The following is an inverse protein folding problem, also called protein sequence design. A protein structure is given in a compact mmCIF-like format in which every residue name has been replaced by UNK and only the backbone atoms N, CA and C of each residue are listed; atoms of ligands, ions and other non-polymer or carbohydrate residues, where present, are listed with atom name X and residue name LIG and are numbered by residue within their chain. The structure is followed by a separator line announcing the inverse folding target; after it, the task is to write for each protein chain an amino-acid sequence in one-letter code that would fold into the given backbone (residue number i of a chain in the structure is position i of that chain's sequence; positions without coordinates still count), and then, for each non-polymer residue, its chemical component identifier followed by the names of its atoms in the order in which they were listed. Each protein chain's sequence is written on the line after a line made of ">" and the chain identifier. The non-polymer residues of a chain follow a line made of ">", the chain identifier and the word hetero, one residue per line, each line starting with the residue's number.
data_IF_544034121351
#
_entry.id   IF_544034121351
#
_cell.length_a   1.000
_cell.length_b   1.000
_cell.length_c   1.000
_cell.angle_alpha   90.00
_cell.angle_beta   90.00
_cell.angle_gamma   90.00
#
_symmetry.space_group_name_H-M   'P 1'
#
loop_
_entity.id
_entity.type
_entity.pdbx_description
1 polymer ?
#
# COMPACT_ATOMS: atom_id res chain seq x y z
N UNK A 1 8.35 2.12 -6.34
CA UNK A 1 9.38 3.47 -5.48
C UNK A 1 10.11 2.81 -3.95
N UNK A 2 9.65 1.95 -3.39
CA UNK A 2 10.50 1.44 -2.43
C UNK A 2 11.63 0.36 -3.19
N UNK A 3 11.56 -0.31 -4.34
CA UNK A 3 12.38 -1.17 -4.65
C UNK A 3 13.49 -0.15 -5.08
N UNK A 4 12.82 1.12 -6.59
CA UNK A 4 14.00 1.86 -6.80
C UNK A 4 14.77 2.39 -5.84
N UNK A 5 14.30 3.04 -4.83
CA UNK A 5 15.14 3.55 -3.42
C UNK A 5 16.39 2.54 -3.02
N UNK A 6 15.88 0.94 -3.03
CA UNK A 6 16.45 0.08 -2.61
C UNK A 6 17.73 0.00 -3.70
N UNK A 7 17.44 -0.14 -4.88
CA UNK A 7 18.53 -0.46 -6.02
C UNK A 7 19.14 1.03 -5.86
N UNK A 8 18.75 1.99 -5.89
CA UNK A 8 19.40 3.51 -5.75
C UNK A 8 20.28 3.76 -4.71
N UNK A 9 20.27 2.63 -3.26
CA UNK A 9 21.06 2.63 -2.29
C UNK A 9 20.61 3.67 -1.19
N UNK A 10 19.24 4.35 -1.07
CA UNK A 10 18.71 5.42 -0.72
C UNK A 10 17.68 4.99 0.34
N UNK A 11 16.88 3.56 0.18
CA UNK A 11 16.07 3.61 1.11
C UNK A 11 16.47 3.58 2.46
N UNK A 12 17.31 3.21 3.42
CA UNK A 12 17.62 3.07 4.87
C UNK A 12 17.99 4.68 4.89
N UNK A 13 18.40 5.61 4.38
CA UNK A 13 18.17 7.43 4.32
C UNK A 13 17.33 8.09 4.78
N UNK A 14 17.22 9.36 5.43
CA UNK A 14 16.06 10.32 5.69
C UNK A 14 15.08 10.28 4.67
N UNK A 15 15.37 10.36 3.13
CA UNK A 15 14.32 10.65 2.89
C UNK A 15 13.24 9.29 2.35
N UNK A 16 14.55 7.96 2.10
CA UNK A 16 13.54 6.85 1.79
C UNK A 16 13.12 6.15 3.15
N UNK A 17 13.57 6.74 4.05
CA UNK A 17 12.13 6.24 5.48
C UNK A 17 11.27 7.43 5.23
N UNK A 18 11.21 8.43 5.46
CA UNK A 18 10.02 9.48 4.95
C UNK A 18 9.08 9.08 4.25
N UNK A 19 9.95 8.74 2.79
CA UNK A 19 8.43 8.41 1.99
C UNK A 19 8.24 7.45 2.12
N UNK A 20 8.74 5.93 2.71
CA UNK A 20 8.01 4.34 3.13
C UNK A 20 7.45 4.54 4.66
N UNK A 21 7.28 6.05 5.36
CA UNK A 21 6.44 6.25 6.50
C UNK A 21 4.94 6.59 5.77
N UNK A 22 5.64 7.91 5.05
CA UNK A 22 4.27 8.74 4.34
C UNK A 22 3.56 8.00 3.93
N UNK A 23 4.20 6.88 2.57
CA UNK A 23 3.09 5.68 2.18
C UNK A 23 2.04 5.14 2.55
N UNK A 24 2.90 4.21 3.80
CA UNK A 24 2.25 3.51 4.42
C UNK A 24 0.65 4.24 5.25
N UNK A 25 1.30 5.55 5.20
CA UNK A 25 0.20 6.23 6.49
C UNK A 25 -1.29 7.23 5.28
N UNK A 26 -0.39 7.14 4.01
CA UNK A 26 -1.13 7.58 2.95
C UNK A 26 -2.40 6.11 2.32
N UNK A 27 -1.70 4.85 2.39
CA UNK A 27 -2.62 3.89 2.05
C UNK A 27 -3.71 3.76 3.65
N UNK A 28 -2.90 3.62 4.90
CA UNK A 28 -4.27 3.45 5.92
C UNK A 28 -5.33 4.41 5.49
N UNK A 29 -4.81 5.70 5.46
CA UNK A 29 -5.87 6.72 5.43
C UNK A 29 -6.84 6.84 4.56
N UNK A 30 -5.95 6.46 3.15
CA UNK A 30 -6.74 5.71 1.82
C UNK A 30 -7.96 5.03 1.76
N UNK A 31 -7.87 3.79 2.65
CA UNK A 31 -8.70 2.70 3.13
C UNK A 31 -10.02 3.28 4.23
N UNK A 32 -9.49 4.14 4.91
CA UNK A 32 -10.32 4.66 6.00
C UNK A 32 -10.91 5.43 4.91
N UNK A 33 -10.88 6.39 4.26
CA UNK A 33 -11.98 7.09 3.36
C UNK A 33 -12.46 6.52 2.44
N UNK A 34 -12.31 5.27 2.14
CA UNK A 34 -13.22 4.36 0.94
C UNK A 34 -13.67 3.46 1.92
N UNK A 35 -13.56 3.03 3.37
CA UNK A 35 -14.82 2.99 3.76
C UNK A 35 -15.73 3.26 4.11
N UNK A 36 -15.43 4.48 4.72
CA UNK A 36 -16.46 5.99 5.03
C UNK A 36 -17.23 6.37 3.66
N UNK A 37 -16.70 6.36 2.54
CA UNK A 37 -17.39 7.00 0.99
C UNK A 37 -18.03 5.49 1.09
N UNK A 38 -17.38 4.31 0.90
CA UNK A 38 -18.76 3.58 0.44
C UNK A 38 -19.66 3.11 1.29
N UNK A 39 -19.63 3.05 2.86
CA UNK A 39 -20.64 3.28 3.75
C UNK A 39 -21.72 4.17 4.24
N UNK A 40 -21.37 5.19 3.48
CA UNK A 40 -22.46 6.57 2.99
C UNK A 40 -23.42 6.14 1.97
N UNK A 41 -22.99 5.20 0.74
CA UNK A 41 -23.87 5.04 -0.36
C UNK A 41 -24.84 4.21 -0.03
N UNK A 42 -24.72 3.40 0.71
CA UNK A 42 -25.80 2.95 1.35
C UNK A 42 -27.09 3.40 2.24
N UNK A 43 -27.92 4.13 1.19
CA UNK A 43 -28.51 5.64 2.01
C UNK A 43 -29.44 4.89 3.25
N UNK A 44 -29.88 3.37 3.39
CA UNK A 44 -30.64 2.54 4.22
C UNK A 44 -29.86 2.72 5.65
N UNK A 45 -28.39 3.32 5.66
CA UNK A 45 -27.48 2.64 6.92
C UNK A 45 -27.53 4.30 7.79
N UNK A 46 -27.49 4.07 8.70
CA UNK A 46 -27.84 5.33 9.60
C UNK A 46 -25.69 5.42 9.68
N UNK A 47 -25.42 7.60 9.51
CA UNK A 47 -23.96 6.95 9.83
C UNK A 47 -23.66 7.35 11.29
N UNK A 48 -24.22 7.26 11.91
CA UNK A 48 -23.98 7.40 13.14
C UNK A 48 -23.15 5.73 13.76
N UNK A 49 -24.01 4.77 13.21
CA UNK A 49 -23.97 3.17 12.98
C UNK A 49 -22.84 2.98 12.39
N UNK A 50 -22.48 2.92 10.92
CA UNK A 50 -21.02 3.17 10.53
C UNK A 50 -19.77 3.53 10.91
N UNK A 51 -20.24 5.01 11.98
CA UNK A 51 -18.89 5.21 12.12
C UNK A 51 -18.57 4.08 14.06
N UNK A 52 -19.83 4.33 14.57
CA UNK A 52 -19.83 3.29 15.60
C UNK A 52 -19.22 1.60 15.28
N UNK A 53 -19.34 1.15 13.92
CA UNK A 53 -19.03 0.09 13.57
C UNK A 53 -17.44 -0.02 13.12
N UNK A 54 -16.75 1.30 13.01
CA UNK A 54 -15.63 1.56 12.48
C UNK A 54 -14.46 1.83 13.79
N UNK A 55 -15.24 2.36 14.97
CA UNK A 55 -15.16 2.32 16.15
C UNK A 55 -14.71 1.34 16.64
N UNK A 56 -15.55 0.70 16.68
CA UNK A 56 -15.90 -1.33 17.48
C UNK A 56 -14.83 -1.85 16.74
N UNK A 57 -14.38 -1.95 15.30
CA UNK A 57 -13.42 -2.37 14.92
C UNK A 57 -11.75 -2.37 15.12
N UNK A 58 -11.80 -1.13 15.16
CA UNK A 58 -10.47 -0.43 15.90
C UNK A 58 -10.34 -1.13 17.77
N UNK A 59 -11.41 -1.22 18.16
CA UNK A 59 -10.99 -1.70 19.20
C UNK A 59 -10.66 -2.85 19.38
N UNK A 60 -11.49 -3.71 18.45
CA UNK A 60 -11.31 -5.17 18.28
C UNK A 60 -9.62 -5.47 17.85
N UNK A 61 -9.07 -4.78 16.78
CA UNK A 61 -8.03 -4.78 16.20
C UNK A 61 -7.29 -4.80 17.33
N UNK A 62 -7.21 -3.29 18.66
CA UNK A 62 -6.42 -3.33 19.72
C UNK A 62 -6.41 -4.86 20.60
N UNK A 63 -7.18 -5.08 20.93
CA UNK A 63 -7.93 -6.32 21.66
C UNK A 63 -7.15 -7.22 21.34
N UNK A 64 -6.88 -7.56 19.69
CA UNK A 64 -6.24 -8.70 19.46
C UNK A 64 -4.66 -8.40 19.47
N UNK A 65 -4.00 -7.12 19.29
CA UNK A 65 -2.98 -6.74 18.73
C UNK A 65 -2.56 -7.43 20.27
N UNK A 66 -3.21 -6.80 21.73
CA UNK A 66 -2.94 -6.87 22.84
C UNK A 66 -2.31 -8.38 23.33
N UNK A 67 -3.77 -9.34 22.59
CA UNK A 67 -3.78 -10.78 23.25
C UNK A 67 -2.54 -11.30 22.36
N UNK A 68 -2.11 -10.82 20.99
CA UNK A 68 -0.70 -11.76 20.35
C UNK A 68 0.39 -10.88 21.10
N UNK A 69 0.53 -9.63 21.51
CA UNK A 69 1.63 -9.76 21.95
C UNK A 69 1.23 -9.86 23.55
N UNK A 70 0.74 -10.67 23.99
CA UNK A 70 0.46 -11.79 25.39
C UNK A 70 1.22 -12.72 24.93
N UNK A 71 0.62 -13.52 23.78
CA UNK A 71 1.23 -14.79 22.77
C UNK A 71 2.07 -14.91 22.69
N UNK A 72 3.17 -13.86 22.35
CA UNK A 72 4.29 -13.96 21.48
C UNK A 72 5.72 -14.67 22.18
N UNK A 73 5.56 -14.52 23.53
CA UNK A 73 6.63 -15.71 23.83
C UNK A 73 6.12 -17.09 23.44
N UNK A 74 5.01 -17.59 23.90
CA UNK A 74 4.58 -18.72 23.45
C UNK A 74 4.80 -19.30 21.80
N UNK A 75 4.56 -18.09 20.79
CA UNK A 75 4.45 -18.38 19.68
C UNK A 75 6.13 -18.73 18.93
N UNK A 76 7.12 -17.61 19.21
CA UNK A 76 8.28 -17.88 19.31
C UNK A 76 9.32 -19.23 20.18
N UNK A 77 8.67 -19.40 21.06
CA UNK A 77 9.37 -21.06 21.58
C UNK A 77 9.04 -22.42 20.62
N UNK A 78 7.87 -22.06 19.75
CA UNK A 78 7.83 -23.25 18.92
C UNK A 78 9.22 -22.77 17.61
N UNK A 79 10.07 -24.08 17.64
CA UNK A 79 10.73 -24.26 16.73
C UNK A 79 10.34 -24.76 15.16
N UNK A 80 9.12 -24.53 15.27
CA UNK A 80 8.23 -25.19 13.77
C UNK A 80 7.82 -24.22 12.90
N UNK A 81 9.47 -23.36 12.31
CA UNK A 81 8.96 -22.12 11.65
C UNK A 81 8.10 -22.14 10.29
N UNK A 82 8.02 -23.65 9.53
CA UNK A 82 7.21 -23.50 8.41
C UNK A 82 5.27 -23.30 8.63
N UNK A 83 5.28 -24.23 9.97
CA UNK A 83 3.74 -23.81 10.19
C UNK A 83 3.47 -22.63 10.69
N UNK A 84 4.36 -21.97 11.00
CA UNK A 84 4.46 -20.12 11.79
C UNK A 84 4.18 -19.94 10.42
N UNK A 85 4.73 -20.18 9.62
CA UNK A 85 4.31 -18.53 7.98
C UNK A 85 3.21 -19.28 7.54
N UNK A 86 2.45 -20.42 7.46
CA UNK A 86 1.35 -20.60 6.97
C UNK A 86 0.36 -20.09 8.28
N UNK A 87 0.52 -20.56 9.13
CA UNK A 87 -0.43 -19.71 11.14
C UNK A 87 -1.06 -18.50 10.40
N UNK A 88 0.54 -17.58 9.50
CA UNK A 88 0.32 -16.17 9.88
C UNK A 88 -0.58 -15.76 8.54
N UNK A 89 -0.21 -16.46 7.22
CA UNK A 89 -0.98 -16.33 6.27
C UNK A 89 -2.71 -16.65 6.58
N UNK A 90 -2.41 -17.84 6.76
CA UNK A 90 -4.09 -17.94 7.86
C UNK A 90 -4.80 -16.78 8.49
N UNK A 91 -3.72 -16.36 9.60
CA UNK A 91 -4.30 -15.34 10.32
C UNK A 91 -4.55 -13.82 9.11
N UNK A 92 -3.58 -13.98 8.05
CA UNK A 92 -4.05 -12.66 7.51
C UNK A 92 -4.99 -12.76 6.85
N UNK A 93 -5.69 -14.09 6.01
CA UNK A 93 -6.89 -14.50 5.59
C UNK A 93 -7.79 -14.18 6.51
N UNK A 94 -8.00 -14.40 7.49
CA UNK A 94 -9.16 -14.56 8.77
C UNK A 94 -9.09 -13.35 9.22
N UNK A 95 -8.35 -12.45 9.19
CA UNK A 95 -8.78 -10.78 9.28
C UNK A 95 -8.82 -10.11 8.15
N UNK A 96 -8.77 -10.55 7.41
CA UNK A 96 -9.37 -9.86 5.98
C UNK A 96 -10.98 -10.48 5.83
N UNK A 97 -11.20 -11.27 5.76
CA UNK A 97 -12.35 -11.45 6.01
C UNK A 97 -13.16 -11.76 7.25
N UNK A 98 -12.91 -11.11 8.51
CA UNK A 98 -13.25 -10.27 9.34
C UNK A 98 -13.85 -8.94 9.41
N UNK A 99 -12.54 -8.32 8.70
CA UNK A 99 -13.05 -7.23 8.38
C UNK A 99 -14.62 -6.32 7.48
N UNK A 100 -14.37 -7.67 6.72
CA UNK A 100 -15.26 -7.31 5.30
C UNK A 100 -16.35 -7.82 6.07
N UNK A 101 -16.70 -9.21 6.53
CA UNK A 101 -18.03 -9.72 7.03
C UNK A 101 -18.62 -9.26 7.95
N UNK A 102 -17.78 -8.99 9.14
CA UNK A 102 -18.50 -8.37 10.01
C UNK A 102 -18.55 -6.25 10.64
N UNK A 103 -17.45 -6.08 9.73
CA UNK A 103 -17.63 -4.68 10.24
C UNK A 103 -18.18 -4.30 8.79
N UNK A 104 -18.13 -4.45 7.53
CA UNK A 104 -18.29 -3.99 6.28
C UNK A 104 -17.01 -2.81 6.17
N UNK A 105 -15.80 -3.18 6.65
CA UNK A 105 -14.68 -2.83 6.11
C UNK A 105 -13.88 -3.49 5.25
N UNK A 106 -13.03 -2.66 4.22
CA UNK A 106 -12.11 -3.48 2.96
C UNK A 106 -11.36 -4.46 3.62
N UNK A 107 -11.37 -5.85 3.04
CA UNK A 107 -10.58 -6.66 3.46
C UNK A 107 -9.11 -6.56 3.69
N UNK A 108 -8.19 -5.67 2.38
CA UNK A 108 -7.11 -5.13 3.02
C UNK A 108 -6.63 -4.63 4.28
N UNK A 109 -7.89 -3.83 5.03
CA UNK A 109 -7.60 -3.09 6.12
C UNK A 109 -7.12 -4.43 7.17
N UNK A 110 -7.37 -5.36 7.03
CA UNK A 110 -7.68 -6.45 7.64
C UNK A 110 -6.42 -7.27 7.62
N UNK A 111 -5.76 -7.52 6.08
CA UNK A 111 -4.63 -8.01 6.24
C UNK A 111 -3.70 -7.20 6.64
N UNK A 112 -3.59 -5.60 6.60
CA UNK A 112 -2.39 -4.93 6.67
C UNK A 112 -2.29 -5.12 8.33
N UNK A 113 -3.78 -4.96 9.02
CA UNK A 113 -3.38 -5.09 10.45
C UNK A 113 -2.76 -6.22 11.22
N UNK A 114 -3.16 -7.43 10.42
CA UNK A 114 -2.33 -8.14 10.55
C UNK A 114 -1.07 -8.79 10.50
N UNK A 115 -0.33 -8.18 9.28
CA UNK A 115 1.11 -8.43 8.98
C UNK A 115 1.44 -7.34 9.78
N UNK A 116 0.69 -6.00 10.32
CA UNK A 116 1.52 -5.00 11.13
C UNK A 116 1.54 -5.61 12.46
N UNK A 117 0.58 -6.29 13.21
CA UNK A 117 0.86 -7.13 14.44
C UNK A 117 1.85 -8.46 14.18
N UNK A 118 2.16 -8.98 12.72
CA UNK A 118 3.92 -9.82 12.76
C UNK A 118 4.63 -9.21 12.75
N UNK A 119 4.56 -8.51 12.37
CA UNK A 119 5.64 -7.19 12.14
C UNK A 119 6.77 -7.06 13.42
N UNK A 120 6.31 -7.08 14.90
CA UNK A 120 6.57 -7.39 15.75
C UNK A 120 7.77 -8.01 16.49
N UNK A 121 7.12 -9.43 15.63
CA UNK A 121 7.56 -10.46 16.53
C UNK A 121 9.03 -11.37 15.39
N UNK A 122 9.91 -12.05 16.20
CA UNK A 122 11.10 -12.31 16.00
C UNK A 122 11.21 -13.08 14.96
N UNK A 123 10.23 -13.69 14.03
CA UNK A 123 9.65 -14.77 12.68
C UNK A 123 9.79 -13.63 11.34
N UNK A 124 9.36 -12.70 11.62
CA UNK A 124 8.85 -11.62 10.93
C UNK A 124 9.66 -11.70 9.53
N UNK A 125 10.91 -11.75 9.62
CA UNK A 125 11.89 -12.01 8.07
C UNK A 125 11.53 -13.48 7.56
N UNK A 126 11.74 -14.65 8.41
CA UNK A 126 11.53 -15.76 7.90
C UNK A 126 9.95 -15.63 7.15
N UNK A 127 8.69 -15.08 8.40
CA UNK A 127 7.18 -15.29 7.37
C UNK A 127 7.27 -14.28 5.86
N UNK A 128 8.28 -13.42 6.62
CA UNK A 128 7.80 -12.37 4.96
C UNK A 128 8.34 -12.68 3.68
N UNK A 129 9.64 -13.22 3.88
CA UNK A 129 10.28 -14.06 2.79
C UNK A 129 9.35 -15.26 2.16
N UNK A 130 8.96 -16.10 3.37
CA UNK A 130 7.85 -17.37 2.38
C UNK A 130 6.72 -16.76 1.80
N UNK A 131 5.53 -15.77 2.62
CA UNK A 131 4.47 -15.04 2.19
C UNK A 131 5.01 -14.66 0.79
N UNK A 132 6.37 -13.36 0.44
CA UNK A 132 6.45 -12.51 -0.05
C UNK A 132 6.66 -13.78 -2.35
N UNK A 133 7.09 -14.43 -1.67
CA UNK A 133 7.13 -15.63 -3.07
C UNK A 133 6.40 -15.80 -3.73
N UNK A 134 4.73 -16.71 -2.75
CA UNK A 134 3.67 -16.96 -3.59
C UNK A 134 3.03 -15.66 -3.93
N UNK A 135 3.04 -14.22 -3.14
CA UNK A 135 2.46 -12.99 -3.71
C UNK A 135 2.81 -12.35 -4.71
N UNK A 136 3.77 -12.23 -4.70
CA UNK A 136 4.81 -11.81 -5.98
C UNK A 136 4.75 -12.88 -7.66
N UNK A 137 4.82 -14.10 -7.35
CA UNK A 137 4.49 -15.05 -8.38
C UNK A 137 3.11 -15.39 -8.89
N UNK A 138 2.21 -15.09 -7.95
CA UNK A 138 0.71 -15.85 -8.18
C UNK A 138 -0.51 -14.45 -7.96
N UNK A 139 -0.05 -14.39 -6.93
CA UNK A 139 -1.13 -13.27 -6.60
C UNK A 139 -0.98 -12.09 -7.10
N UNK A 140 0.11 -11.44 -7.53
CA UNK A 140 0.45 -9.91 -8.22
C UNK A 140 0.45 -9.90 -9.35
N UNK A 141 0.29 -10.58 -10.02
CA UNK A 141 0.30 -11.50 -11.24
C UNK A 141 -1.01 -11.24 -12.14
N UNK A 142 -1.97 -11.89 -11.12
CA UNK A 142 -3.25 -12.65 -10.91
C UNK A 142 -3.78 -11.47 -11.14
N UNK A 143 -3.66 -10.78 -9.60
CA UNK A 143 -4.42 -9.40 -9.41
C UNK A 143 -4.27 -8.33 -10.81
N UNK A 144 -3.37 -7.98 -11.52
CA UNK A 144 -3.02 -7.26 -12.39
C UNK A 144 -3.83 -7.18 -13.65
N UNK A 145 -3.48 -8.90 -14.09
CA UNK A 145 -4.19 -9.23 -15.22
C UNK A 145 -5.89 -9.39 -15.30
N UNK A 146 -6.58 -9.62 -13.74
CA UNK A 146 -7.43 -9.21 -13.82
C UNK A 146 -7.96 -7.90 -13.64
N UNK A 147 -7.15 -7.16 -13.20
CA UNK A 147 -7.22 -5.54 -13.75
C UNK A 147 -7.55 -5.36 -15.26
N UNK A 148 -6.39 -5.46 -15.69
CA UNK A 148 -6.59 -5.23 -17.28
C UNK A 148 -7.54 -6.01 -17.76
N UNK A 149 -7.74 -7.29 -17.77
CA UNK A 149 -9.28 -7.79 -18.16
C UNK A 149 -10.08 -7.00 -18.53
N UNK A 150 -10.18 -6.64 -16.93
CA UNK A 150 -11.92 -5.52 -16.58
C UNK A 150 -11.65 -4.09 -17.51
N UNK A 151 -10.25 -3.82 -17.58
CA UNK A 151 -10.67 -2.48 -18.17
C UNK A 151 -10.91 -2.02 -19.87
N UNK A 152 -11.86 -1.70 -20.35
CA UNK A 152 -12.49 -2.01 -21.75
C UNK A 152 -11.67 -0.26 -21.88
N UNK A 153 -10.39 -0.53 -23.53
CA UNK A 153 -10.13 0.40 -23.81
C UNK A 153 -10.59 0.61 -25.25
N UNK A 154 -11.92 -0.04 -25.27
CA UNK A 154 -12.11 -0.08 -27.05
C UNK A 154 -13.54 1.43 -26.46
N UNK A 155 -13.41 2.17 -25.81
CA UNK A 155 -14.35 2.81 -25.48
C UNK A 155 -13.41 4.67 -25.27
N UNK A 156 -12.00 4.01 -25.82
CA UNK A 156 -11.19 5.72 -25.53
C UNK A 156 -11.64 6.91 -26.56
N UNK A 157 -12.44 7.83 -26.16
CA UNK A 157 -12.67 8.90 -27.24
C UNK A 157 -11.68 9.66 -26.77
N UNK A 158 -10.99 10.91 -27.76
CA UNK A 158 -10.47 11.50 -27.58
C UNK A 158 -10.15 12.61 -26.28
N UNK A 159 -11.56 12.61 -26.54
CA UNK A 159 -11.97 13.79 -24.77
C UNK A 159 -11.26 12.49 -23.61
N UNK A 160 -11.55 11.45 -23.34
CA UNK A 160 -11.13 10.85 -22.82
C UNK A 160 -9.89 10.46 -22.31
N UNK A 161 -9.44 10.47 -23.82
CA UNK A 161 -7.75 10.70 -23.42
C UNK A 161 -6.94 11.98 -22.86
N UNK A 162 -7.63 13.06 -23.82
CA UNK A 162 -7.37 14.55 -22.99
C UNK A 162 -7.71 14.54 -21.25
N UNK A 163 -8.64 14.18 -20.77
CA UNK A 163 -8.91 13.94 -19.78
C UNK A 163 -7.81 13.12 -18.97
N UNK A 164 -7.40 12.23 -19.33
CA UNK A 164 -7.15 11.00 -18.66
C UNK A 164 -5.41 12.26 -18.56
N UNK A 165 -4.77 12.70 -19.35
CA UNK A 165 -3.50 13.56 -19.46
C UNK A 165 -4.18 14.67 -18.56
N UNK A 166 -4.75 15.70 -18.52
CA UNK A 166 -4.98 16.25 -17.28
C UNK A 166 -5.58 15.96 -16.04
N UNK A 167 -6.33 14.51 -15.85
CA UNK A 167 -5.87 13.95 -14.61
C UNK A 167 -4.56 13.24 -14.03
N UNK A 168 -3.94 13.13 -14.90
CA UNK A 168 -2.26 12.73 -14.44
C UNK A 168 -1.33 13.70 -14.50
N UNK A 169 -1.63 14.92 -14.40
CA UNK A 169 -0.48 16.39 -14.88
C UNK A 169 -1.05 16.48 -12.86
N UNK A 170 -2.59 16.84 -13.10
CA UNK A 170 -3.18 17.11 -11.32
C UNK A 170 -2.38 15.92 -10.78
N UNK A 171 -2.60 14.50 -10.70
CA UNK A 171 -2.47 13.45 -9.68
C UNK A 171 -0.64 14.20 -9.65
N UNK A 172 0.35 13.68 -10.41
CA UNK A 172 1.48 14.47 -10.20
C UNK A 172 1.84 15.38 -9.52
N UNK A 173 1.38 16.50 -9.83
CA UNK A 173 1.76 17.98 -9.20
C UNK A 173 0.80 18.28 -7.72
N UNK A 174 -0.73 17.71 -7.50
CA UNK A 174 -0.62 17.35 -6.18
C UNK A 174 -0.02 16.44 -5.15
N UNK A 175 0.53 15.20 -5.54
CA UNK A 175 1.73 14.91 -4.89
C UNK A 175 2.94 15.82 -4.28
N UNK A 176 4.13 15.81 -5.78
CA UNK A 176 4.73 16.72 -5.62
C UNK A 176 4.81 17.90 -4.43
N UNK A 177 3.80 18.53 -5.02
CA UNK A 177 3.06 19.87 -3.87
C UNK A 177 2.81 19.48 -2.52
N UNK A 178 2.01 18.84 -2.52
CA UNK A 178 1.42 18.15 -0.79
C UNK A 178 2.50 17.73 -0.16
N UNK A 179 3.39 16.86 -0.80
CA UNK A 179 3.88 15.90 0.26
C UNK A 179 5.11 16.80 -0.08
N UNK A 180 5.36 17.50 -0.99
CA UNK A 180 7.13 18.66 -0.93
C UNK A 180 6.48 19.78 0.07
N UNK A 181 5.46 20.07 0.25
CA UNK A 181 5.27 21.20 1.41
C UNK A 181 5.03 20.55 2.81
N UNK A 182 4.29 19.61 2.65
CA UNK A 182 4.76 18.46 3.92
C UNK A 182 6.20 18.26 4.45
N UNK A 183 6.55 18.20 3.95
CA UNK A 183 8.15 17.63 4.01
C UNK A 183 8.86 19.30 4.34
N UNK A 184 8.72 20.12 3.92
CA UNK A 184 8.88 21.59 4.43
C UNK A 184 8.69 21.74 5.43
N UNK A 185 7.53 21.59 6.08
CA UNK A 185 7.05 21.91 7.36
C UNK A 185 7.83 20.72 8.18
N UNK A 186 8.25 19.85 8.02
CA UNK A 186 9.15 19.08 8.89
C UNK A 186 10.32 19.29 8.49
N UNK A 187 10.73 20.54 8.14
CA UNK A 187 12.13 21.16 7.89
C UNK A 187 13.24 20.39 7.04
N UNK A 188 12.58 19.49 6.22
CA UNK A 188 13.62 18.93 5.34
C UNK A 188 14.02 19.84 4.08
N UNK A 189 15.08 20.12 3.74
CA UNK A 189 15.88 20.54 2.93
C UNK A 189 14.90 20.84 1.21
N UNK A 190 15.15 21.44 0.29
CA UNK A 190 14.44 21.94 -0.88
C UNK A 190 14.63 20.73 -1.33
N UNK A 191 15.63 19.98 -1.86
CA UNK A 191 16.22 18.62 -2.60
C UNK A 191 15.52 17.64 -1.77
N UNK A 192 15.64 17.82 -0.79
CA UNK A 192 15.16 16.35 0.22
C UNK A 192 12.91 16.23 0.06
N UNK A 193 12.94 17.72 0.17
CA UNK A 193 11.29 17.81 -0.18
C UNK A 193 11.28 17.57 -1.76
N UNK A 194 11.72 17.70 -2.75
CA UNK A 194 11.21 17.79 -4.14
C UNK A 194 11.30 15.93 -4.03
N UNK A 195 12.53 15.37 -3.56
CA UNK A 195 12.57 13.85 -3.64
C UNK A 195 11.58 12.88 -2.60
N UNK A 196 11.12 13.61 -2.07
CA UNK A 196 9.92 12.83 -0.88
C UNK A 196 8.78 13.35 -1.95
N UNK A 197 8.35 14.67 -2.88
CA UNK A 197 7.17 14.57 -3.51
C UNK A 197 7.71 13.69 -4.72
N UNK A 198 8.55 13.68 -5.19
CA UNK A 198 8.69 12.66 -6.47
C UNK A 198 8.26 11.10 -6.08
N UNK A 199 9.09 10.57 -5.21
CA UNK A 199 8.41 9.54 -4.28
C UNK A 199 6.90 9.06 -4.33
N UNK A 200 6.58 10.05 -3.94
CA UNK A 200 5.09 9.87 -3.58
C UNK A 200 4.37 10.23 -4.81
N UNK A 201 4.75 10.05 -5.89
CA UNK A 201 4.17 9.81 -7.03
C UNK A 201 3.13 8.94 -7.43
N UNK A 202 3.67 7.67 -7.29
CA UNK A 202 3.38 6.29 -7.98
C UNK A 202 2.39 6.18 -6.75
N UNK A 203 1.41 5.78 -7.83
CA UNK A 203 0.01 4.89 -7.21
C UNK A 203 -0.42 3.68 -7.53
N UNK A 204 -0.05 2.66 -6.46
CA UNK A 204 0.17 1.40 -6.37
C UNK A 204 -1.23 0.58 -6.86
N UNK A 205 -1.23 -0.95 -6.12
CA UNK A 205 -1.83 -1.16 -5.96
C UNK A 205 -3.24 -0.83 -4.81
N UNK A 206 -3.46 -0.05 -3.95
CA UNK A 206 -4.14 0.19 -3.42
C UNK A 206 -5.25 1.18 -3.94
N UNK A 207 -4.79 2.37 -4.97
CA UNK A 207 -5.77 2.94 -5.85
C UNK A 207 -6.32 2.37 -7.41
N UNK A 208 -5.86 1.00 -7.38
CA UNK A 208 -6.54 0.52 -8.57
C UNK A 208 -7.56 -0.69 -7.45
N UNK A 209 -7.32 -1.18 -5.93
CA UNK A 209 -8.43 -1.23 -5.61
C UNK A 209 -9.38 -0.62 -4.80
N UNK A 210 -9.27 0.61 -4.54
CA UNK A 210 -10.18 1.73 -4.97
C UNK A 210 -10.85 2.22 -5.92
N UNK A 211 -10.21 2.23 -6.91
CA UNK A 211 -10.99 2.65 -8.14
C UNK A 211 -12.06 0.91 -9.04
N UNK A 212 -11.35 -0.23 -8.34
CA UNK A 212 -12.27 -1.65 -8.51
C UNK A 212 -13.38 -1.19 -7.54
N UNK A 213 -13.35 -1.18 -6.19
CA UNK A 213 -14.45 -0.89 -5.36
C UNK A 213 -15.25 0.05 -5.56
N UNK A 214 -14.79 1.42 -5.92
CA UNK A 214 -15.76 2.09 -6.42
C UNK A 214 -16.41 1.80 -7.87
N UNK A 215 -16.12 1.30 -8.70
CA UNK A 215 -16.61 0.71 -9.71
C UNK A 215 -17.13 -0.15 -9.22
N UNK A 216 -17.49 -1.12 -8.46
CA UNK A 216 -18.39 -2.66 -8.25
C UNK A 216 -19.76 -1.79 -7.21
N UNK A 217 -19.04 -0.16 -6.64
CA UNK A 217 -20.35 0.13 -5.88
C UNK A 217 -21.41 0.87 -6.50
N UNK A 218 -21.16 1.40 -7.95
CA UNK A 218 -21.40 1.73 -9.13
C UNK A 218 -21.20 3.32 -9.01
N UNK A 219 -20.19 3.78 -8.05
CA UNK A 219 -19.82 4.77 -7.48
C UNK A 219 -19.17 5.39 -9.01
N UNK A 220 -18.48 4.55 -9.83
CA UNK A 220 -17.72 4.88 -10.65
C UNK A 220 -18.24 4.70 -12.37
N UNK A 221 -18.77 5.44 -13.41
CA UNK A 221 -18.95 4.69 -14.61
C UNK A 221 -18.02 4.55 -15.41
N UNK A 222 -18.43 3.35 -16.37
CA UNK A 222 -17.38 2.57 -17.07
C UNK A 222 -16.65 3.45 -18.12
N UNK A 223 -16.64 4.50 -18.35
CA UNK A 223 -16.14 5.60 -19.11
C UNK A 223 -14.81 5.83 -18.00
N UNK A 224 -14.65 6.31 -17.06
CA UNK A 224 -14.28 6.70 -16.04
C UNK A 224 -12.97 5.87 -15.09
N UNK A 225 -13.73 4.41 -15.51
CA UNK A 225 -12.57 3.20 -15.16
C UNK A 225 -11.32 3.54 -15.79
N UNK A 226 -11.45 3.13 -16.66
CA UNK A 226 -10.01 3.14 -17.85
C UNK A 226 -9.28 4.30 -17.61
N UNK A 227 -9.73 5.77 -17.90
CA UNK A 227 -8.84 6.88 -17.53
C UNK A 227 -8.10 6.76 -16.00
N UNK A 228 -8.48 6.42 -15.04
CA UNK A 228 -8.37 5.99 -13.55
C UNK A 228 -7.00 5.13 -13.52
N UNK A 229 -7.40 3.57 -14.59
CA UNK A 229 -6.24 2.84 -14.35
C UNK A 229 -4.97 3.47 -15.04
N UNK A 230 -5.26 3.94 -16.07
CA UNK A 230 -4.12 4.51 -16.99
C UNK A 230 -3.16 5.24 -16.05
N UNK A 231 -4.14 6.45 -15.63
CA UNK A 231 -2.64 7.10 -14.56
C UNK A 231 -2.08 6.29 -13.73
N UNK A 232 -2.84 5.17 -13.27
CA UNK A 232 -2.20 4.57 -11.86
C UNK A 232 -0.96 3.74 -12.62
N UNK A 233 -1.62 3.51 -13.96
CA UNK A 233 -0.03 2.60 -14.74
C UNK A 233 1.05 3.57 -15.24
N UNK A 234 0.50 4.75 -15.64
CA UNK A 234 1.46 5.85 -15.58
C UNK A 234 2.65 6.23 -14.96
N UNK A 235 1.69 6.64 -14.10
CA UNK A 235 2.21 7.40 -12.65
C UNK A 235 3.14 5.91 -11.95
N UNK A 236 2.92 4.91 -12.05
CA UNK A 236 3.60 3.66 -11.36
C UNK A 236 4.66 3.41 -12.46
N UNK A 237 4.71 3.85 -13.73
CA UNK A 237 6.54 3.24 -14.69
C UNK A 237 7.15 4.23 -14.55
N UNK A 238 6.50 5.93 -14.21
CA UNK A 238 7.03 7.33 -14.62
C UNK A 238 8.02 7.20 -12.85
N UNK A 239 7.46 7.04 -12.00
CA UNK A 239 8.01 7.40 -10.60
C UNK A 239 9.75 6.98 -10.72
N UNK A 240 9.95 5.20 -11.02
CA UNK A 240 11.36 5.56 -10.81
C UNK A 240 12.29 6.19 -11.84
N UNK A 241 11.99 6.54 -13.23
CA UNK A 241 12.34 7.41 -14.00
C UNK A 241 13.07 8.41 -13.17
N UNK A 242 11.71 9.38 -12.62
CA UNK A 242 11.94 10.30 -11.92
C UNK A 242 12.79 10.46 -11.06
N UNK A 243 12.38 9.38 -10.07
CA UNK A 243 13.21 9.12 -8.67
C UNK A 243 15.20 8.93 -9.27
N UNK A 244 15.01 8.05 -10.50
CA UNK A 244 16.51 8.06 -10.61
C UNK A 244 17.05 9.62 -10.94
N UNK A 245 16.32 10.38 -11.59
CA UNK A 245 16.93 11.90 -12.34
C UNK A 245 17.00 12.99 -11.05
N UNK A 246 16.30 12.60 -10.09
CA UNK A 246 16.26 13.37 -8.89
C UNK A 246 17.24 13.00 -7.62
N UNK A 247 18.01 11.97 -7.55
CA UNK A 247 18.86 11.19 -7.18
C UNK A 247 20.40 11.03 -8.09
N UNK A 248 20.28 11.69 -9.08
CA UNK A 248 21.43 11.44 -10.03
C UNK A 248 22.64 12.60 -9.43
N UNK A 249 23.52 12.31 -8.98
CA UNK A 249 24.82 12.66 -8.52
C UNK A 249 25.14 12.16 -7.03
N UNK A 250 23.68 11.70 -6.09
CA UNK A 250 24.33 11.46 -4.77
C UNK A 250 25.17 10.17 -4.66
N UNK A 251 25.35 10.10 -3.31
CA UNK A 251 26.31 8.60 -2.92
C UNK A 251 25.09 7.77 -2.39
N UNK A 252 25.10 6.87 -2.78
CA UNK A 252 24.44 5.48 -1.96
C UNK A 252 24.65 6.02 -0.51
N UNK A 253 23.30 5.72 0.19
CA UNK A 253 23.63 5.82 1.90
C UNK A 253 23.19 4.41 2.41
N UNK A 254 22.98 4.06 1.81
CA UNK A 254 22.78 2.32 2.47
C UNK A 254 24.18 1.77 2.31
N UNK A 255 24.81 1.25 3.37
CA UNK A 255 26.17 0.65 3.38
C UNK A 255 25.47 -1.06 2.33
N UNK A 256 26.61 -1.22 1.86
CA UNK A 256 26.22 -2.68 1.00
C UNK A 256 26.36 -3.73 2.26
N UNK A 257 25.04 -4.31 1.99
CA UNK A 257 25.30 -5.22 3.42
C UNK A 257 26.49 -6.10 2.73
N UNK A 258 27.20 -6.67 4.12
CA UNK A 258 28.74 -6.80 3.61
C UNK A 258 28.50 -8.33 2.96
N UNK A 259 28.21 -9.15 1.51
CA UNK A 259 28.64 -10.21 1.27
C UNK A 259 28.63 -11.28 2.35
N UNK A 260 27.26 -12.06 2.51
CA UNK A 260 27.21 -13.20 3.70
C UNK A 260 28.89 -13.72 2.94
N UNK A 261 29.56 -13.92 3.98
CA UNK A 261 30.54 -15.30 4.08
C UNK A 261 30.04 -16.25 3.84
N UNK A 262 30.92 -16.87 3.01
CA UNK A 262 30.39 -18.06 2.49
C UNK A 262 30.53 -19.43 3.94
N UNK A 263 29.73 -19.48 4.42
CA UNK A 263 29.51 -20.67 5.70
C UNK A 263 29.86 -21.89 4.76
N UNK A 264 31.21 -22.26 4.74
CA UNK A 264 31.72 -23.90 4.09
C UNK A 264 31.17 -25.01 4.66
N UNK A 265 30.67 -25.34 4.08
CA UNK A 265 30.08 -27.04 4.64
C UNK A 265 29.00 -27.01 5.21
#
# INVERSE_FOLDING_TARGET
>A
TVETLRELGHLKGKVGSTILGAAIIDDILGIIVLTIVTSLEDTSVNPAAVFGKIALYFVVIAVIWFVLAKLKPFLESQDQLRRTAILALAFCFLMAYVSEKFFGIADITGAYFAGLMLCSMKIETYVNRRVEIPAYLIFSPVFFASIGMKTNLDGLNGSMILFSIILLIIAILSKVVGCGLGAKICKCTNKEALRIGVGMISRGEVALIVAQKGYQAGMLSDDLFAPIVLVVIVTTLITPILLSMVFKGEKPQDTPAAPAESANI
#
